data_IF_966456671032
#
_entry.id   IF_966456671032
#
_cell.length_a   1.000
_cell.length_b   1.000
_cell.length_c   1.000
_cell.angle_alpha   90.00
_cell.angle_beta   90.00
_cell.angle_gamma   90.00
#
_symmetry.space_group_name_H-M   'P 1'
#
loop_
_entity.id
_entity.type
_entity.pdbx_description
1 polymer ?
#
# COMPACT_ATOMS: atom_id res chain seq x y z
N UNK A 1 38.39 28.58 -24.05
CA UNK A 1 37.53 28.52 -23.45
C UNK A 1 36.62 27.34 -22.94
N UNK A 2 37.15 26.70 -21.37
CA UNK A 2 36.57 25.25 -21.78
C UNK A 2 35.25 25.60 -20.62
N UNK A 3 34.11 25.25 -21.20
CA UNK A 3 32.82 25.64 -20.99
C UNK A 3 32.66 24.23 -19.20
N UNK A 4 33.08 24.64 -18.03
CA UNK A 4 33.05 23.77 -17.00
C UNK A 4 31.31 22.90 -17.40
N UNK A 5 31.38 21.50 -16.73
CA UNK A 5 30.41 20.86 -17.21
C UNK A 5 29.63 21.14 -15.62
N UNK A 6 28.41 22.01 -15.73
CA UNK A 6 27.82 21.72 -14.18
C UNK A 6 26.88 20.68 -14.42
N UNK A 7 27.49 19.67 -13.38
CA UNK A 7 26.63 18.02 -13.15
C UNK A 7 26.28 18.74 -11.68
N UNK A 8 24.39 18.92 -11.66
CA UNK A 8 23.82 18.66 -10.74
C UNK A 8 23.65 17.28 -10.34
N UNK A 9 24.24 16.82 -8.78
CA UNK A 9 24.36 15.36 -8.38
C UNK A 9 22.74 15.18 -7.93
N UNK A 10 22.01 15.16 -8.96
CA UNK A 10 20.55 14.20 -8.84
C UNK A 10 20.62 12.68 -8.31
N UNK A 11 21.59 12.22 -7.70
CA UNK A 11 21.60 10.92 -7.05
C UNK A 11 21.05 11.80 -5.45
N UNK A 12 22.13 12.76 -5.26
CA UNK A 12 21.63 12.73 -3.50
C UNK A 12 20.50 13.43 -2.95
N UNK A 13 19.84 13.67 -4.39
CA UNK A 13 18.05 14.54 -4.13
C UNK A 13 17.71 13.24 -3.83
N UNK A 14 17.88 12.36 -4.51
CA UNK A 14 16.84 11.24 -4.87
C UNK A 14 17.31 10.20 -3.50
N UNK A 15 18.36 10.33 -3.04
CA UNK A 15 19.09 9.79 -1.51
C UNK A 15 17.99 10.34 -0.40
N UNK A 16 18.34 11.85 -0.80
CA UNK A 16 17.29 12.59 0.40
C UNK A 16 15.43 12.10 0.25
N UNK A 17 14.94 12.56 -0.99
CA UNK A 17 13.64 11.94 -0.87
C UNK A 17 13.32 10.45 -0.37
N UNK A 18 14.22 9.50 -0.64
CA UNK A 18 13.91 8.19 -0.15
C UNK A 18 14.24 7.87 1.44
N UNK A 19 15.24 8.82 1.62
CA UNK A 19 15.38 8.40 3.61
C UNK A 19 14.10 9.13 4.00
N UNK A 20 13.28 10.70 3.40
CA UNK A 20 12.08 11.09 4.29
C UNK A 20 11.00 10.06 3.87
N UNK A 21 11.19 9.08 2.76
CA UNK A 21 9.55 8.60 2.61
C UNK A 21 9.96 7.30 3.57
N UNK A 22 11.24 6.90 3.69
CA UNK A 22 11.67 5.85 4.73
C UNK A 22 11.60 6.46 6.20
N UNK A 23 11.45 7.70 6.99
CA UNK A 23 11.10 7.95 7.83
C UNK A 23 9.91 7.79 7.89
N UNK A 24 8.75 8.56 6.87
CA UNK A 24 7.51 8.84 7.24
C UNK A 24 6.78 7.17 6.98
N UNK A 25 7.11 6.10 6.76
CA UNK A 25 7.41 4.96 6.40
C UNK A 25 7.13 4.13 7.69
N UNK A 26 8.49 4.57 8.18
CA UNK A 26 8.91 3.88 9.49
C UNK A 26 7.77 4.57 10.75
N UNK A 27 7.62 5.60 10.59
CA UNK A 27 6.85 6.68 11.76
C UNK A 27 5.59 5.97 11.60
N UNK A 28 4.73 6.14 10.39
CA UNK A 28 3.77 5.57 10.33
C UNK A 28 3.12 4.15 10.92
N UNK A 29 4.31 3.11 10.67
CA UNK A 29 4.37 1.63 11.39
C UNK A 29 4.44 1.76 13.20
N UNK A 30 5.13 2.77 13.11
CA UNK A 30 5.27 2.96 15.00
C UNK A 30 4.40 3.92 15.50
N UNK A 31 3.84 4.15 14.48
CA UNK A 31 2.54 4.75 14.90
C UNK A 31 0.89 3.93 15.30
N UNK A 32 0.97 3.15 14.34
CA UNK A 32 -0.12 2.25 14.17
C UNK A 32 0.54 0.46 15.32
N UNK A 33 1.78 0.30 15.32
CA UNK A 33 2.48 0.12 16.54
C UNK A 33 1.90 0.51 17.96
N UNK A 34 2.36 1.63 18.14
CA UNK A 34 1.41 2.16 19.34
C UNK A 34 -0.34 2.53 19.11
N UNK A 35 -1.02 2.64 18.29
CA UNK A 35 -2.43 1.95 18.29
C UNK A 35 -2.56 0.43 18.67
N UNK A 36 -1.63 -0.55 18.39
CA UNK A 36 -2.27 -1.65 18.65
C UNK A 36 -1.53 -1.95 20.41
N UNK A 37 -0.65 -1.60 20.57
CA UNK A 37 -0.23 -2.14 22.27
C UNK A 37 -1.42 -1.22 22.86
N UNK A 38 -1.40 -0.02 22.50
CA UNK A 38 -2.89 0.75 23.17
C UNK A 38 -4.20 -0.08 22.97
N UNK A 39 -5.07 -0.54 22.41
CA UNK A 39 -6.13 -0.94 22.28
C UNK A 39 -6.19 -2.58 22.74
N UNK A 40 -4.36 -3.16 23.36
CA UNK A 40 -4.34 -3.97 24.21
C UNK A 40 -4.59 -3.45 25.45
N UNK A 41 -4.10 -2.52 25.96
CA UNK A 41 -3.95 -1.96 27.25
C UNK A 41 -5.39 -2.11 28.13
N UNK A 42 -6.58 -1.61 26.72
CA UNK A 42 -7.44 -1.15 26.87
C UNK A 42 -8.46 -2.60 27.08
N UNK A 43 -8.15 -3.70 27.43
CA UNK A 43 -8.18 -5.00 27.64
C UNK A 43 -8.08 -4.70 29.46
N UNK A 44 -7.52 -4.23 29.97
CA UNK A 44 -7.33 -3.73 31.29
C UNK A 44 -8.08 -2.51 31.81
N UNK A 45 -8.94 -2.30 31.09
CA UNK A 45 -9.75 -1.13 31.90
C UNK A 45 -11.32 -1.56 32.51
N UNK A 46 -10.81 -2.17 33.26
CA UNK A 46 -11.57 -2.42 34.31
C UNK A 46 -11.53 -1.54 36.00
N UNK A 47 -10.72 -0.75 35.97
CA UNK A 47 -10.02 0.11 37.00
C UNK A 47 -9.97 1.66 36.92
N UNK A 48 -11.33 1.90 37.62
CA UNK A 48 -11.56 3.58 38.07
C UNK A 48 -11.57 4.83 36.61
N UNK A 49 -12.71 5.22 37.00
CA UNK A 49 -13.48 6.41 36.18
C UNK A 49 -12.61 7.68 35.71
N UNK A 50 -11.74 7.71 37.00
CA UNK A 50 -10.48 9.17 37.17
C UNK A 50 -8.98 8.92 36.01
N UNK A 51 -8.45 7.81 35.85
CA UNK A 51 -7.73 7.27 35.14
C UNK A 51 -7.97 7.33 33.52
N UNK A 52 -9.03 6.36 33.15
CA UNK A 52 -10.21 6.01 31.88
C UNK A 52 -10.38 7.85 31.55
N UNK A 53 -10.56 8.62 32.47
CA UNK A 53 -10.84 10.35 31.71
C UNK A 53 -9.56 10.85 31.49
N UNK A 54 -8.47 11.31 32.50
CA UNK A 54 -6.75 11.72 32.38
C UNK A 54 -6.08 10.74 31.06
N UNK A 55 -6.50 9.46 30.25
CA UNK A 55 -6.02 8.66 29.52
C UNK A 55 -6.70 8.99 28.27
N UNK A 56 -8.03 9.59 28.21
CA UNK A 56 -8.64 9.78 26.96
C UNK A 56 -8.14 11.36 26.25
N UNK A 57 -7.98 12.13 27.39
CA UNK A 57 -7.20 13.50 27.15
C UNK A 57 -6.10 13.35 26.58
N UNK A 58 -5.18 12.63 27.38
CA UNK A 58 -3.82 12.69 26.65
C UNK A 58 -4.39 11.58 25.44
N UNK A 59 -4.72 10.72 25.15
CA UNK A 59 -4.62 10.24 23.68
C UNK A 59 -5.40 11.23 22.84
N UNK A 60 -6.32 12.38 23.42
CA UNK A 60 -6.44 13.16 22.36
C UNK A 60 -5.43 14.47 22.05
N UNK A 61 -4.53 14.27 22.89
CA UNK A 61 -3.61 15.51 22.76
C UNK A 61 -2.33 14.75 21.91
N UNK A 62 -2.28 13.49 22.10
CA UNK A 62 -1.20 12.70 21.27
C UNK A 62 -1.54 12.90 20.02
N UNK A 63 -3.06 11.97 19.53
CA UNK A 63 -3.39 12.26 18.06
C UNK A 63 -3.41 13.40 17.78
N UNK A 64 -4.12 14.69 18.19
CA UNK A 64 -3.42 15.45 17.50
C UNK A 64 -2.34 15.80 17.01
N UNK A 65 -1.51 15.80 17.64
CA UNK A 65 0.09 16.32 17.74
C UNK A 65 0.51 15.30 16.82
N UNK A 66 0.21 14.51 16.41
CA UNK A 66 0.78 13.36 15.50
C UNK A 66 0.36 13.77 14.23
N UNK A 67 -1.29 14.13 14.09
CA UNK A 67 -1.94 14.97 12.97
C UNK A 67 -1.45 16.14 12.57
N UNK A 68 -1.00 17.12 13.47
CA UNK A 68 -0.03 18.41 13.44
C UNK A 68 1.24 17.90 12.25
N UNK A 69 2.26 16.88 13.29
CA UNK A 69 3.47 16.41 12.56
C UNK A 69 3.33 15.85 11.39
N UNK A 70 2.12 14.63 11.14
CA UNK A 70 1.68 14.12 9.86
C UNK A 70 1.67 15.19 9.05
N UNK A 71 0.93 16.28 9.34
CA UNK A 71 0.65 17.31 8.01
C UNK A 71 1.91 18.18 7.65
N UNK A 72 2.83 18.49 8.40
CA UNK A 72 3.72 19.06 8.51
C UNK A 72 4.64 18.06 7.46
N UNK A 73 4.78 16.58 7.75
CA UNK A 73 5.69 16.09 6.72
C UNK A 73 5.00 15.35 5.83
N UNK A 74 3.77 15.60 5.35
CA UNK A 74 3.48 15.94 4.21
C UNK A 74 3.65 17.16 3.25
N UNK A 75 3.65 17.86 3.96
CA UNK A 75 3.78 19.55 3.31
C UNK A 75 5.16 19.39 2.71
N UNK A 76 6.32 19.24 3.64
CA UNK A 76 8.03 18.71 3.57
C UNK A 76 7.65 18.24 2.24
N UNK A 77 7.18 16.38 2.32
CA UNK A 77 7.02 15.64 1.08
C UNK A 77 6.96 16.74 0.01
N UNK A 78 5.95 16.91 0.00
CA UNK A 78 5.44 17.39 -1.59
C UNK A 78 6.36 19.05 -1.87
N UNK A 79 7.00 19.47 -0.99
CA UNK A 79 7.66 20.48 -1.10
C UNK A 79 9.36 20.15 -1.83
N UNK A 80 9.25 19.13 -1.37
CA UNK A 80 10.87 18.13 -1.75
C UNK A 80 10.27 17.59 -3.35
N UNK A 81 9.34 17.36 -3.34
CA UNK A 81 9.16 16.06 -4.71
C UNK A 81 8.85 17.39 -5.52
N UNK A 82 8.28 18.40 -5.57
CA UNK A 82 8.16 19.86 -6.51
C UNK A 82 9.22 20.55 -6.74
N UNK A 83 10.34 20.30 -5.40
CA UNK A 83 11.55 21.16 -6.01
C UNK A 83 12.47 19.89 -6.63
N UNK A 84 12.43 18.99 -6.61
CA UNK A 84 13.20 17.81 -7.40
C UNK A 84 12.46 17.51 -8.63
N UNK A 85 11.15 17.82 -9.09
CA UNK A 85 10.51 18.15 -10.10
C UNK A 85 11.07 18.88 -11.02
N UNK A 86 10.67 20.19 -10.04
CA UNK A 86 11.97 21.62 -10.86
C UNK A 86 13.09 21.23 -11.71
N UNK A 87 13.89 20.34 -10.70
CA UNK A 87 15.22 20.55 -11.15
C UNK A 87 15.85 19.77 -12.06
N UNK A 88 14.58 18.92 -12.10
CA UNK A 88 14.79 17.70 -13.72
C UNK A 88 13.95 18.67 -14.90
N UNK A 89 13.12 19.16 -14.52
CA UNK A 89 12.84 20.62 -15.77
C UNK A 89 13.74 21.39 -16.10
N UNK A 90 14.47 21.88 -15.17
CA UNK A 90 15.76 22.79 -15.30
C UNK A 90 17.24 22.01 -16.29
N UNK A 91 17.25 21.08 -15.84
CA UNK A 91 18.24 19.77 -16.05
C UNK A 91 17.71 19.74 -17.89
N UNK A 92 16.07 19.40 -18.33
CA UNK A 92 15.73 19.09 -19.47
C UNK A 92 15.79 20.49 -20.48
N UNK A 93 15.65 21.04 -19.61
CA UNK A 93 14.93 22.41 -20.53
C UNK A 93 16.88 23.20 -20.54
N UNK A 94 17.79 22.95 -20.10
CA UNK A 94 19.58 23.03 -20.38
C UNK A 94 20.08 21.99 -21.63
N UNK A 95 19.26 20.32 -20.90
CA UNK A 95 19.84 19.92 -22.64
C UNK A 95 18.91 20.09 -23.36
N UNK A 96 18.23 20.84 -24.00
CA UNK A 96 17.55 21.23 -25.29
C UNK A 96 18.22 22.42 -25.80
N UNK A 97 18.51 22.78 -25.07
CA UNK A 97 19.38 23.87 -25.05
C UNK A 97 20.48 24.04 -25.39
N UNK A 98 21.22 22.79 -25.09
CA UNK A 98 22.52 22.21 -25.82
C UNK A 98 22.30 21.30 -27.19
N UNK A 99 20.89 20.96 -27.59
CA UNK A 99 21.13 20.60 -28.91
C UNK A 99 20.71 18.96 -29.22
N UNK A 100 20.13 18.42 -27.93
CA UNK A 100 19.54 17.18 -27.90
C UNK A 100 18.51 16.66 -28.88
N UNK A 101 18.66 16.34 -29.97
CA UNK A 101 17.60 15.91 -30.83
C UNK A 101 18.16 14.50 -31.44
N UNK A 102 17.23 14.06 -31.10
CA UNK A 102 17.01 12.58 -31.55
C UNK A 102 17.95 11.69 -32.44
N UNK A 103 18.07 10.45 -31.44
CA UNK A 103 18.50 9.10 -32.38
C UNK A 103 18.27 7.83 -31.71
N UNK A 104 17.35 7.53 -32.72
CA UNK A 104 17.02 5.83 -32.70
C UNK A 104 18.50 5.24 -33.34
N UNK A 105 18.76 4.49 -32.81
CA UNK A 105 19.86 2.97 -32.68
C UNK A 105 19.36 1.90 -32.37
N UNK A 106 19.61 0.76 -33.14
CA UNK A 106 19.07 -0.24 -33.05
C UNK A 106 20.29 -1.32 -32.84
N UNK A 107 19.82 -2.61 -31.64
CA UNK A 107 20.47 -3.99 -31.75
C UNK A 107 21.61 -3.95 -30.71
N UNK A 108 21.57 -5.45 -30.22
CA UNK A 108 22.11 -5.88 -29.24
C UNK A 108 21.93 -6.44 -28.15
N UNK A 109 21.59 -8.09 -27.81
CA UNK A 109 21.05 -9.28 -26.89
C UNK A 109 22.14 -8.52 -25.71
N UNK A 110 21.97 -8.91 -24.74
CA UNK A 110 22.80 -9.65 -23.38
C UNK A 110 22.09 -9.18 -21.89
N UNK A 111 21.42 -10.25 -20.96
CA UNK A 111 20.97 -9.95 -19.95
C UNK A 111 20.11 -9.54 -19.66
N UNK A 112 18.72 -10.34 -18.84
CA UNK A 112 17.67 -9.63 -18.41
C UNK A 112 18.20 -8.29 -17.86
N UNK A 113 17.28 -7.14 -18.55
CA UNK A 113 17.34 -6.02 -17.44
C UNK A 113 16.81 -5.88 -16.26
N UNK A 114 16.94 -6.11 -14.92
CA UNK A 114 16.55 -6.24 -13.76
C UNK A 114 15.35 -4.77 -14.03
N UNK A 115 13.73 -5.63 -14.32
CA UNK A 115 12.57 -4.55 -14.62
C UNK A 115 12.29 -3.69 -13.35
N UNK A 116 12.42 -2.74 -14.37
CA UNK A 116 12.53 -1.54 -13.26
C UNK A 116 11.29 -1.80 -12.34
N UNK A 117 11.68 -1.30 -11.24
CA UNK A 117 10.57 -1.35 -9.62
C UNK A 117 9.66 -0.32 -10.04
N UNK A 118 8.41 -1.13 -10.31
CA UNK A 118 7.07 0.31 -10.79
C UNK A 118 7.12 0.91 -9.64
N UNK A 119 6.80 2.54 -10.04
CA UNK A 119 6.82 4.08 -9.17
C UNK A 119 5.00 3.61 -8.89
N UNK A 120 4.68 3.67 -9.87
CA UNK A 120 2.40 3.36 -9.62
C UNK A 120 2.34 2.09 -9.72
N UNK A 121 0.52 1.83 -8.89
CA UNK A 121 0.03 0.46 -9.22
C UNK A 121 -0.20 0.98 -10.45
N UNK A 122 -0.57 -0.50 -11.24
CA UNK A 122 -0.56 -1.05 -12.43
C UNK A 122 -2.34 -0.29 -12.71
N UNK A 123 -2.79 0.41 -13.75
CA UNK A 123 -3.94 1.22 -14.12
C UNK A 123 -4.98 0.35 -13.94
N UNK A 124 -4.70 -0.85 -14.26
CA UNK A 124 -5.59 -1.94 -14.50
C UNK A 124 -6.39 -2.37 -13.12
N UNK A 125 -5.42 -2.94 -12.13
CA UNK A 125 -5.47 -2.97 -10.95
C UNK A 125 -6.65 -1.96 -10.07
N UNK A 126 -5.79 -0.31 -10.35
CA UNK A 126 -6.70 0.77 -9.99
C UNK A 126 -8.00 0.42 -10.11
N UNK A 127 -8.33 0.16 -11.44
CA UNK A 127 -9.44 0.07 -12.33
C UNK A 127 -10.52 -0.89 -11.76
N UNK A 128 -9.55 -1.71 -11.64
CA UNK A 128 -10.27 -3.38 -11.06
C UNK A 128 -10.97 -3.38 -9.60
N UNK A 129 -9.93 -2.55 -8.59
CA UNK A 129 -10.57 -2.24 -7.12
C UNK A 129 -11.58 -1.27 -6.67
N UNK A 130 -11.50 -0.23 -8.11
CA UNK A 130 -12.56 0.95 -8.12
C UNK A 130 -13.72 0.63 -8.61
N UNK A 131 -13.55 -0.43 -9.14
CA UNK A 131 -15.17 -1.36 -9.96
C UNK A 131 -15.55 -2.41 -8.65
N UNK A 132 -14.67 -2.90 -8.19
CA UNK A 132 -15.18 -3.67 -7.05
C UNK A 132 -15.62 -3.28 -5.64
N UNK A 133 -14.88 -2.04 -5.27
CA UNK A 133 -15.02 -1.73 -3.76
C UNK A 133 -16.58 -0.18 -4.37
N UNK A 134 -16.68 0.01 -5.23
CA UNK A 134 -17.97 0.68 -5.77
C UNK A 134 -17.19 1.98 -5.58
N UNK A 135 -18.00 3.22 -6.23
CA UNK A 135 -17.70 4.65 -5.80
C UNK A 135 -18.47 5.32 -4.61
N UNK A 136 -19.31 4.41 -4.19
CA UNK A 136 -19.99 4.90 -3.03
C UNK A 136 -20.84 3.37 -2.08
N UNK A 137 -20.20 4.11 -0.75
CA UNK A 137 -20.92 2.56 0.42
C UNK A 137 -20.93 3.31 2.01
N UNK A 138 -21.38 2.29 2.37
CA UNK A 138 -21.10 2.46 4.14
C UNK A 138 -20.97 1.18 4.80
N UNK A 139 -19.41 1.29 5.10
CA UNK A 139 -19.44 0.27 6.35
C UNK A 139 -19.90 0.33 7.89
N UNK A 140 -20.21 -0.34 8.53
CA UNK A 140 -20.42 -0.14 9.78
C UNK A 140 -21.17 0.88 10.08
N UNK A 141 -21.64 1.60 9.30
CA UNK A 141 -22.01 3.32 9.66
C UNK A 141 -21.12 4.64 9.22
N UNK A 142 -20.42 4.15 8.63
CA UNK A 142 -19.44 4.97 7.97
C UNK A 142 -19.18 4.87 6.83
N UNK A 143 -19.62 6.18 6.29
CA UNK A 143 -19.28 6.39 4.44
C UNK A 143 -18.12 6.00 3.51
N UNK A 144 -17.64 5.47 2.83
CA UNK A 144 -16.74 4.72 2.11
C UNK A 144 -16.81 5.23 0.11
N UNK A 145 -16.03 5.29 -0.10
CA UNK A 145 -15.63 5.66 -1.52
C UNK A 145 -14.72 4.66 -1.93
N UNK A 146 -14.82 3.75 -2.48
CA UNK A 146 -13.22 2.90 -3.08
C UNK A 146 -12.71 1.93 -2.28
N UNK A 147 -13.30 2.00 -0.96
CA UNK A 147 -12.40 1.40 -0.42
C UNK A 147 -12.03 1.96 0.73
N UNK A 148 -12.31 3.08 0.79
CA UNK A 148 -11.30 4.30 2.03
C UNK A 148 -12.89 4.85 2.42
N UNK A 149 -12.28 4.93 4.12
CA UNK A 149 -13.70 5.00 4.93
C UNK A 149 -13.27 6.56 5.33
N UNK A 150 -14.52 7.34 5.64
CA UNK A 150 -14.30 8.75 5.87
C UNK A 150 -13.68 8.74 7.62
N UNK A 151 -13.74 7.81 8.60
CA UNK A 151 -13.16 8.22 9.47
C UNK A 151 -12.08 7.03 9.99
N UNK A 152 -11.73 6.61 8.94
CA UNK A 152 -9.85 6.31 8.50
C UNK A 152 -8.50 6.93 8.34
N UNK A 153 -8.65 8.54 8.13
CA UNK A 153 -8.15 9.60 7.88
C UNK A 153 -7.11 8.90 6.53
N UNK A 154 -7.65 8.07 5.51
CA UNK A 154 -7.04 7.17 5.17
C UNK A 154 -6.99 7.68 3.10
N UNK A 155 -7.67 8.79 3.08
CA UNK A 155 -7.74 10.03 1.80
C UNK A 155 -8.90 9.56 1.10
N UNK A 156 -10.20 9.30 2.09
CA UNK A 156 -11.60 9.41 1.79
C UNK A 156 -12.15 11.05 1.69
N UNK A 157 -11.83 12.13 2.20
CA UNK A 157 -12.03 13.34 2.37
C UNK A 157 -11.06 13.86 0.87
N UNK A 158 -9.61 13.93 0.51
CA UNK A 158 -9.57 13.87 -0.90
C UNK A 158 -10.39 13.17 -1.89
N UNK A 159 -10.96 12.45 -1.53
CA UNK A 159 -11.55 11.82 -3.05
C UNK A 159 -12.49 12.84 -3.36
N UNK A 160 -14.00 12.88 -1.99
CA UNK A 160 -14.47 13.73 -2.22
C UNK A 160 -14.61 14.96 -1.98
N UNK A 161 -13.18 15.65 -1.95
CA UNK A 161 -12.98 17.01 -2.99
C UNK A 161 -12.81 17.30 -4.42
N UNK A 162 -12.15 15.64 -4.85
CA UNK A 162 -12.41 15.80 -6.06
C UNK A 162 -13.66 15.60 -6.83
N UNK A 163 -14.13 14.71 -6.14
CA UNK A 163 -15.53 14.54 -6.85
C UNK A 163 -16.49 15.49 -7.14
N UNK A 164 -16.60 16.71 -5.81
CA UNK A 164 -17.42 18.05 -5.46
C UNK A 164 -16.77 18.80 -6.67
N UNK A 165 -15.86 18.51 -6.70
CA UNK A 165 -14.99 19.64 -8.07
C UNK A 165 -15.02 19.18 -9.68
N UNK A 166 -14.78 18.09 -9.80
CA UNK A 166 -14.60 16.96 -11.49
C UNK A 166 -16.05 16.36 -11.20
N UNK A 167 -16.64 16.07 -10.97
CA UNK A 167 -17.77 14.94 -10.98
C UNK A 167 -17.12 13.73 -10.35
N UNK A 168 -18.07 12.64 -9.99
CA UNK A 168 -17.90 11.25 -9.96
C UNK A 168 -17.66 10.49 -10.57
N UNK A 169 -16.06 10.02 -10.51
CA UNK A 169 -15.96 9.11 -12.03
C UNK A 169 -15.10 9.72 -12.93
N UNK A 170 -15.17 11.11 -12.55
CA UNK A 170 -13.99 11.69 -13.39
C UNK A 170 -12.57 11.31 -13.37
N UNK A 171 -12.03 12.20 -14.44
CA UNK A 171 -10.22 11.67 -14.48
C UNK A 171 -9.18 11.98 -13.39
N UNK A 172 -10.10 12.89 -12.90
CA UNK A 172 -9.54 13.99 -11.66
C UNK A 172 -9.43 13.01 -10.48
N UNK A 173 -11.01 12.67 -10.44
CA UNK A 173 -11.35 11.94 -9.35
C UNK A 173 -10.61 10.37 -8.86
N UNK A 174 -10.36 9.66 -10.40
CA UNK A 174 -9.19 8.57 -10.77
C UNK A 174 -8.11 8.55 -10.29
N UNK A 175 -7.37 9.72 -10.52
CA UNK A 175 -6.14 10.22 -10.51
C UNK A 175 -5.71 10.55 -8.99
N UNK A 176 -6.62 10.90 -8.10
CA UNK A 176 -6.22 10.86 -6.73
C UNK A 176 -6.25 9.76 -6.03
N UNK A 177 -7.49 8.83 -6.69
CA UNK A 177 -7.34 7.32 -6.02
C UNK A 177 -6.77 6.49 -6.31
N UNK A 178 -5.55 6.55 -7.55
CA UNK A 178 -4.62 6.07 -7.92
C UNK A 178 -3.64 6.41 -7.18
N UNK A 179 -3.07 7.34 -7.20
CA UNK A 179 -2.51 7.83 -6.18
C UNK A 179 -2.34 7.23 -4.70
N UNK A 180 -3.37 7.12 -4.18
CA UNK A 180 -3.92 6.91 -2.83
C UNK A 180 -3.59 5.38 -2.71
N UNK A 181 -4.07 4.81 -3.70
CA UNK A 181 -3.59 3.02 -4.27
C UNK A 181 -2.45 2.84 -4.09
N UNK A 182 -1.85 3.47 -4.61
CA UNK A 182 -0.41 3.13 -4.95
C UNK A 182 0.51 3.88 -3.83
N UNK A 183 0.38 5.09 -3.26
CA UNK A 183 0.95 4.93 -1.98
C UNK A 183 0.69 3.30 -0.86
N UNK A 184 -0.50 3.15 -0.73
CA UNK A 184 -0.88 1.67 -0.15
C UNK A 184 -0.43 0.40 -0.23
N UNK A 185 0.05 0.63 -2.15
CA UNK A 185 0.68 -0.96 -2.70
C UNK A 185 2.27 -0.65 -2.00
N UNK A 186 3.15 0.60 -2.12
CA UNK A 186 3.95 0.82 -1.55
C UNK A 186 4.49 0.20 -0.48
N UNK A 187 3.31 0.70 0.82
CA UNK A 187 3.23 0.19 1.77
C UNK A 187 2.93 -1.27 2.07
N UNK A 188 2.28 -1.84 1.35
CA UNK A 188 2.23 -3.74 1.54
C UNK A 188 3.42 -4.18 0.47
N UNK A 189 3.71 -3.47 -0.63
CA UNK A 189 5.27 -3.77 -0.72
C UNK A 189 4.87 -4.57 -2.43
N UNK A 190 3.36 -4.16 -2.99
CA UNK A 190 2.87 -5.06 -3.98
C UNK A 190 4.06 -4.33 -5.28
N UNK A 191 4.30 -2.68 -4.92
CA UNK A 191 5.44 -2.55 -5.98
C UNK A 191 6.76 -3.08 -6.37
N UNK A 192 7.16 -4.08 -5.27
CA UNK A 192 8.32 -4.74 -6.05
C UNK A 192 7.84 -5.67 -7.05
N UNK A 193 6.75 -5.55 -7.34
CA UNK A 193 6.37 -6.42 -8.58
C UNK A 193 5.69 -5.86 -9.81
N UNK A 194 6.31 -6.25 -11.11
CA UNK A 194 5.58 -5.88 -12.29
C UNK A 194 4.17 -6.45 -12.77
N UNK A 195 3.97 -7.67 -11.68
CA UNK A 195 2.58 -8.20 -12.60
C UNK A 195 1.40 -7.76 -12.05
N UNK A 196 0.27 -7.29 -13.06
CA UNK A 196 -0.79 -6.62 -12.35
C UNK A 196 -1.43 -7.39 -11.35
N UNK A 197 -1.45 -8.67 -11.70
CA UNK A 197 -2.57 -9.95 -10.83
C UNK A 197 -1.78 -10.23 -9.98
N UNK A 198 -0.52 -10.20 -9.76
CA UNK A 198 0.61 -10.23 -8.39
C UNK A 198 0.11 -8.65 -7.37
N UNK A 199 0.06 -7.75 -8.11
CA UNK A 199 -0.42 -5.74 -7.66
C UNK A 199 -1.50 -6.73 -6.79
N UNK A 200 -2.42 -6.60 -7.52
CA UNK A 200 -3.97 -7.33 -7.34
C UNK A 200 -4.16 -7.75 -6.03
N UNK A 201 -3.55 -8.55 -6.24
CA UNK A 201 -3.36 -10.12 -5.07
C UNK A 201 -2.73 -9.28 -3.83
N UNK A 202 -1.94 -8.87 -3.96
CA UNK A 202 -1.19 -8.26 -2.76
C UNK A 202 -1.77 -7.04 -2.24
N UNK A 203 -2.58 -6.16 -2.80
CA UNK A 203 -3.19 -5.29 -2.54
C UNK A 203 -4.58 -5.97 -1.86
N UNK A 204 -5.31 -7.02 -2.19
CA UNK A 204 -6.40 -7.81 -1.36
C UNK A 204 -6.21 -8.01 -0.12
N UNK A 205 -4.78 -8.63 0.12
CA UNK A 205 -4.40 -9.23 1.45
C UNK A 205 -4.01 -7.76 1.96
N UNK A 206 -3.81 -7.18 1.67
CA UNK A 206 -3.49 -5.92 2.14
C UNK A 206 -5.06 -5.07 2.89
N UNK A 207 -5.85 -4.99 1.80
CA UNK A 207 -6.78 -4.23 2.55
C UNK A 207 -7.47 -5.61 3.87
N UNK A 208 -7.20 -6.78 3.39
CA UNK A 208 -7.52 -8.39 4.66
C UNK A 208 -7.09 -8.06 6.12
N UNK A 209 -5.83 -8.36 5.66
CA UNK A 209 -4.75 -8.30 6.91
C UNK A 209 -3.74 -7.08 6.98
N UNK A 210 -3.57 -6.22 6.59
CA UNK A 210 -3.25 -4.66 6.74
C UNK A 210 -1.43 -4.93 5.69
N UNK A 211 -1.27 -3.93 5.79
CA UNK A 211 0.57 -3.94 4.77
C UNK A 211 1.14 -4.93 5.71
N UNK A 212 1.51 -5.30 7.01
CA UNK A 212 2.44 -6.33 7.81
C UNK A 212 1.66 -7.47 7.48
N UNK A 213 0.71 -7.74 7.77
CA UNK A 213 0.21 -9.47 7.40
C UNK A 213 0.49 -9.97 5.74
N UNK A 214 0.36 -8.70 5.11
CA UNK A 214 0.22 -9.49 3.84
C UNK A 214 1.53 -9.64 2.99
N UNK A 215 2.69 -8.61 3.98
CA UNK A 215 3.97 -9.17 3.75
C UNK A 215 4.45 -10.36 4.66
N UNK A 216 4.30 -10.41 6.01
CA UNK A 216 4.28 -12.00 6.19
C UNK A 216 3.85 -13.18 5.59
N UNK A 217 2.73 -13.14 4.56
CA UNK A 217 2.28 -14.13 4.05
C UNK A 217 3.03 -14.28 2.51
N UNK A 218 3.46 -13.33 2.22
CA UNK A 218 4.29 -13.22 1.12
C UNK A 218 6.16 -13.65 1.66
N UNK A 219 6.59 -13.64 2.74
CA UNK A 219 7.72 -14.46 3.27
C UNK A 219 7.45 -15.62 3.54
N UNK A 220 6.08 -16.07 4.27
CA UNK A 220 5.79 -17.50 4.21
C UNK A 220 5.96 -18.49 2.91
N UNK A 221 5.29 -17.96 1.96
CA UNK A 221 5.72 -18.63 0.64
C UNK A 221 7.05 -18.78 0.14
N UNK A 222 7.96 -18.08 0.75
CA UNK A 222 9.61 -18.26 0.45
C UNK A 222 9.93 -19.24 1.82
N UNK A 223 9.66 -19.51 2.78
CA UNK A 223 9.73 -20.70 3.38
C UNK A 223 10.13 -19.67 5.05
N UNK A 224 9.55 -18.59 5.31
CA UNK A 224 9.66 -17.63 6.63
C UNK A 224 8.86 -18.63 7.65
N UNK A 225 8.50 -18.52 8.47
CA UNK A 225 7.37 -18.86 9.65
C UNK A 225 6.73 -17.81 9.67
N UNK A 226 4.95 -18.31 9.61
CA UNK A 226 3.82 -17.03 9.66
C UNK A 226 4.04 -16.40 11.04
N UNK A 227 4.30 -15.06 11.21
CA UNK A 227 4.05 -14.37 11.93
C UNK A 227 2.67 -12.75 11.88
N UNK A 228 2.50 -12.56 12.76
CA UNK A 228 1.58 -12.00 12.22
C UNK A 228 1.50 -10.96 11.71
N UNK A 229 2.79 -10.06 11.61
CA UNK A 229 2.94 -8.93 10.48
C UNK A 229 4.62 -8.63 10.59
N UNK A 230 4.85 -8.78 9.49
CA UNK A 230 6.20 -8.39 8.91
C UNK A 230 6.63 -6.97 8.33
N UNK A 231 7.75 -6.13 8.70
CA UNK A 231 7.72 -4.54 8.45
C UNK A 231 8.25 -4.59 6.87
N UNK A 232 8.46 -5.92 6.55
CA UNK A 232 9.11 -5.70 4.81
C UNK A 232 8.58 -7.06 4.18
N UNK A 233 9.08 -7.16 2.96
CA UNK A 233 9.23 -8.32 2.66
C UNK A 233 10.65 -9.04 2.23
N UNK A 234 11.02 -10.17 2.70
CA UNK A 234 12.78 -10.38 2.36
C UNK A 234 12.95 -9.92 1.04
N UNK A 235 14.04 -10.09 0.77
CA UNK A 235 14.58 -10.56 -0.71
C UNK A 235 14.77 -11.91 -0.97
N UNK A 236 14.79 -12.51 -0.16
CA UNK A 236 14.08 -14.00 -0.61
C UNK A 236 12.95 -14.66 -1.06
N UNK A 237 12.34 -13.39 -0.97
CA UNK A 237 10.15 -14.01 -1.39
C UNK A 237 10.45 -12.90 -2.35
N UNK A 238 11.04 -11.57 -2.45
CA UNK A 238 10.94 -10.85 -3.62
C UNK A 238 11.70 -12.02 -4.94
N UNK A 239 12.65 -12.44 -4.48
CA UNK A 239 13.51 -13.53 -5.80
C UNK A 239 12.32 -14.34 -5.96
N UNK A 240 11.98 -15.18 -4.92
CA UNK A 240 11.16 -16.53 -4.90
C UNK A 240 9.77 -16.09 -6.05
N UNK A 241 9.06 -14.64 -5.47
CA UNK A 241 7.71 -14.53 -6.38
C UNK A 241 7.69 -14.07 -7.78
N UNK A 242 9.56 -13.40 -8.29
CA UNK A 242 9.66 -13.21 -9.53
C UNK A 242 10.04 -14.11 -9.93
N UNK A 243 10.57 -15.35 -9.88
CA UNK A 243 10.89 -16.76 -10.25
C UNK A 243 9.47 -17.34 -10.55
N UNK A 244 8.40 -17.13 -10.28
CA UNK A 244 6.91 -17.95 -10.11
C UNK A 244 6.50 -17.70 -11.17
N UNK A 245 5.97 -18.70 -12.28
CA UNK A 245 4.17 -18.00 -13.76
C UNK A 245 3.21 -17.47 -12.67
N UNK A 246 2.53 -16.33 -13.17
CA UNK A 246 1.14 -15.94 -12.47
C UNK A 246 0.42 -16.86 -11.61
N UNK A 247 0.32 -18.04 -12.72
CA UNK A 247 -0.66 -18.86 -12.09
C UNK A 247 -0.06 -19.72 -10.56
N UNK A 248 0.96 -20.24 -10.66
CA UNK A 248 2.21 -20.62 -9.61
C UNK A 248 1.99 -19.62 -8.29
N UNK A 249 2.21 -18.25 -8.87
CA UNK A 249 2.03 -17.10 -7.32
C UNK A 249 0.83 -17.28 -7.13
N UNK A 250 -0.54 -16.98 -7.55
CA UNK A 250 -1.94 -17.04 -7.29
C UNK A 250 -2.25 -18.11 -6.27
N UNK A 251 -1.64 -19.11 -6.78
CA UNK A 251 -1.97 -20.70 -6.21
C UNK A 251 -1.13 -20.60 -4.69
N UNK A 252 -0.19 -20.44 -4.40
CA UNK A 252 0.58 -20.42 -3.38
C UNK A 252 0.65 -19.22 -2.64
N UNK A 253 0.17 -18.41 -3.29
CA UNK A 253 -0.56 -17.16 -2.32
C UNK A 253 -2.12 -17.16 -1.75
N UNK A 254 -2.51 -17.96 -2.48
CA UNK A 254 -3.70 -18.33 -2.31
C UNK A 254 -4.04 -19.47 -1.02
N UNK A 255 -3.20 -20.59 -0.88
CA UNK A 255 -2.83 -21.44 0.01
C UNK A 255 -1.85 -20.61 1.08
N UNK A 256 -1.11 -19.89 1.00
CA UNK A 256 -0.21 -19.38 2.22
C UNK A 256 -1.43 -18.37 3.11
N UNK A 257 -2.36 -17.49 2.47
CA UNK A 257 -3.39 -16.83 3.10
C UNK A 257 -4.27 -17.66 3.58
N UNK A 258 -4.59 -19.32 3.31
CA UNK A 258 -5.63 -20.17 4.53
C UNK A 258 -4.65 -20.33 5.46
N UNK A 259 -3.35 -20.58 5.26
CA UNK A 259 -2.72 -21.12 6.37
C UNK A 259 -2.55 -19.84 7.06
N UNK A 260 -2.15 -18.57 6.97
CA UNK A 260 -1.84 -17.23 7.68
C UNK A 260 -3.19 -17.44 8.62
N UNK A 261 -4.33 -17.14 8.01
CA UNK A 261 -5.54 -17.45 8.56
C UNK A 261 -5.87 -18.06 9.49
N UNK A 262 -5.63 -19.27 9.47
CA UNK A 262 -5.95 -20.46 10.40
C UNK A 262 -4.37 -20.57 11.14
N UNK A 263 -3.84 -20.36 11.39
CA UNK A 263 -2.31 -19.79 12.45
C UNK A 263 -2.27 -18.91 13.23
N UNK A 264 -2.76 -17.09 12.64
CA UNK A 264 -2.77 -16.42 13.10
C UNK A 264 -4.32 -16.13 14.53
N UNK A 265 -5.32 -16.44 12.98
CA UNK A 265 -6.85 -16.34 14.09
C UNK A 265 -7.83 -17.68 14.04
N UNK A 266 -7.19 -18.88 13.71
CA UNK A 266 -7.92 -19.58 13.82
C UNK A 266 -8.52 -20.50 14.80
N UNK A 267 -7.48 -20.38 16.15
CA UNK A 267 -7.77 -20.83 17.53
C UNK A 267 -9.10 -19.61 18.53
N UNK A 268 -8.72 -18.17 17.79
CA UNK A 268 -9.16 -17.09 18.38
C UNK A 268 -11.21 -17.36 18.58
N UNK A 269 -11.45 -16.41 19.45
CA UNK A 269 -13.18 -16.50 19.42
C UNK A 269 -13.78 -15.17 18.28
N UNK A 270 -14.87 -15.57 17.84
CA UNK A 270 -15.70 -13.99 17.35
C UNK A 270 -16.85 -14.20 18.07
N UNK A 271 -17.72 -13.09 18.62
CA UNK A 271 -19.11 -12.86 18.63
C UNK A 271 -19.39 -11.75 17.41
N UNK A 272 -21.01 -12.62 17.30
CA UNK A 272 -21.55 -11.90 15.82
C UNK A 272 -22.97 -11.88 16.10
N UNK A 273 -23.44 -11.24 16.32
CA UNK A 273 -25.06 -11.39 16.76
C UNK A 273 -25.05 -12.39 17.38
N UNK A 274 -24.71 -11.84 18.65
CA UNK A 274 -24.80 -12.45 20.69
C UNK A 274 -24.83 -13.93 20.04
N UNK A 275 -23.83 -14.48 19.63
CA UNK A 275 -23.41 -15.51 19.23
C UNK A 275 -22.00 -15.99 19.54
N UNK A 276 -21.55 -16.70 20.37
CA UNK A 276 -19.88 -16.99 20.23
C UNK A 276 -19.81 -18.24 19.41
N UNK A 277 -18.76 -18.01 18.55
CA UNK A 277 -17.43 -19.32 18.01
C UNK A 277 -16.22 -19.34 17.75
N UNK A 278 -15.86 -19.98 17.19
CA UNK A 278 -14.17 -20.30 16.89
C UNK A 278 -14.30 -19.60 15.67
N UNK A 279 -13.22 -18.73 15.07
CA UNK A 279 -13.26 -17.71 14.35
C UNK A 279 -13.20 -18.74 12.87
N UNK A 280 -12.22 -19.22 12.81
CA UNK A 280 -12.39 -20.57 11.35
C UNK A 280 -13.74 -21.16 11.24
N UNK A 281 -14.16 -21.51 12.16
CA UNK A 281 -15.68 -22.76 12.28
C UNK A 281 -16.37 -21.05 11.58
N UNK A 282 -16.33 -20.11 11.83
CA UNK A 282 -17.26 -19.28 11.37
C UNK A 282 -16.86 -19.12 10.00
N UNK A 283 -15.96 -18.47 9.86
CA UNK A 283 -14.98 -17.05 8.59
C UNK A 283 -14.37 -18.21 7.51
N UNK A 284 -14.36 -19.58 7.54
CA UNK A 284 -12.80 -19.53 7.28
C UNK A 284 -13.67 -20.19 5.47
N UNK A 285 -14.41 -20.99 5.45
CA UNK A 285 -15.22 -21.55 4.77
C UNK A 285 -15.37 -19.85 3.58
N UNK A 286 -15.83 -18.89 3.98
CA UNK A 286 -16.37 -17.99 3.23
C UNK A 286 -14.80 -17.07 2.68
N UNK A 287 -14.12 -17.11 3.64
CA UNK A 287 -12.88 -16.53 2.98
C UNK A 287 -11.84 -17.44 1.85
N UNK A 288 -12.18 -18.89 2.10
CA UNK A 288 -11.76 -19.79 1.01
C UNK A 288 -11.95 -19.42 0.20
N UNK A 289 -13.49 -19.15 -0.38
CA UNK A 289 -14.26 -18.95 -1.66
C UNK A 289 -13.98 -17.50 -1.57
N UNK A 290 -13.86 -16.64 -1.21
CA UNK A 290 -13.36 -15.57 -1.41
C UNK A 290 -11.69 -15.59 -1.93
N UNK A 291 -10.90 -16.25 -1.86
CA UNK A 291 -9.63 -16.44 -2.62
C UNK A 291 -9.72 -17.33 -3.40
N UNK A 292 -10.73 -17.99 -3.59
CA UNK A 292 -10.63 -18.90 -4.57
C UNK A 292 -11.09 -17.97 -6.10
N UNK A 293 -11.89 -16.84 -5.74
CA UNK A 293 -12.47 -16.28 -6.93
C UNK A 293 -11.72 -14.68 -7.32
N UNK A 294 -10.69 -14.40 -6.49
CA UNK A 294 -9.88 -13.52 -6.40
C UNK A 294 -8.54 -14.13 -7.09
N UNK A 295 -8.53 -15.21 -7.22
CA UNK A 295 -7.15 -16.14 -7.46
C UNK A 295 -7.76 -16.04 -9.22
N UNK A 296 -8.88 -16.52 -9.46
CA UNK A 296 -9.20 -15.97 -10.92
C UNK A 296 -9.42 -15.01 -11.37
N UNK A 297 -9.71 -13.75 -11.13
CA UNK A 297 -10.04 -12.50 -11.47
C UNK A 297 -8.49 -12.28 -11.83
N UNK A 298 -7.55 -12.24 -10.56
CA UNK A 298 -6.04 -11.58 -10.44
C UNK A 298 -5.57 -12.17 -11.37
N UNK A 299 -5.46 -13.70 -11.75
CA UNK A 299 -5.12 -14.25 -12.72
C UNK A 299 -5.03 -13.99 -14.24
N UNK A 300 -6.55 -13.35 -14.51
CA UNK A 300 -7.12 -12.35 -15.67
C UNK A 300 -6.09 -10.97 -15.90
N UNK A 301 -6.06 -10.33 -14.58
CA UNK A 301 -5.19 -9.35 -14.83
C UNK A 301 -3.42 -9.46 -15.41
N UNK A 302 -2.71 -10.91 -14.65
CA UNK A 302 -1.81 -11.20 -15.60
C UNK A 302 -1.48 -11.55 -16.92
N UNK A 303 -2.59 -11.75 -17.84
CA UNK A 303 -2.61 -12.07 -19.26
C UNK A 303 -2.56 -10.08 -19.99
N UNK A 304 -2.07 -10.13 -21.13
CA UNK A 304 -1.69 -9.14 -22.12
C UNK A 304 -3.27 -9.21 -23.03
N UNK A 305 -3.81 -7.85 -22.38
CA UNK A 305 -4.98 -7.82 -23.04
C UNK A 305 -5.15 -7.76 -25.01
N UNK A 306 -5.80 -8.48 -25.29
CA UNK A 306 -5.74 -8.49 -26.25
C UNK A 306 -6.74 -7.62 -27.41
#
# INVERSE_FOLDING_TARGET
MSAGAYHAETTQMGTVVKAVEDVGSSFLSTTRDLEGLVLDAMSFAGIGSGVAAANSALHSQLGSALQKFLSLIGNVNQNVQTAANGYNAADADVAQGYGGGTQQAAGGGGAAAAAAVPQQLDPRVVDSIMASEGATGEQGGVPEAYGFRQNMHNGYDRIIAARELYGQGSAEERAVVSDLMTANARSAGALNFTDPGTQAAIMSGAHMRGAGGVRAIINHMAGDDIVRSSNSISDTAVQHVQGLSPQDFQQQFHDARIEYDRQIYGGTTTHQGGQTANWWDRYGNGLTQRYDREQNEFLGLSQPQN
#
